data_IF_650911153887
#
_entry.id   IF_650911153887
#
_cell.length_a   1.000
_cell.length_b   1.000
_cell.length_c   1.000
_cell.angle_alpha   90.00
_cell.angle_beta   90.00
_cell.angle_gamma   90.00
#
_symmetry.space_group_name_H-M   'P 1'
#
loop_
_entity.id
_entity.type
_entity.pdbx_description
1 polymer ?
#
# COMPACT_ATOMS: atom_id res chain seq x y z
N UNK A 1 -21.72 -17.51 2.03
CA UNK A 1 -20.41 -16.69 2.18
C UNK A 1 -19.60 -16.10 0.58
N UNK A 2 -19.84 -14.98 -0.07
CA UNK A 2 -19.31 -14.76 -0.84
C UNK A 2 -18.06 -15.14 -1.02
N UNK A 3 -17.68 -15.77 -2.36
CA UNK A 3 -16.05 -16.45 -2.55
C UNK A 3 -14.71 -15.15 -2.66
N UNK A 4 -15.39 -14.19 -2.59
CA UNK A 4 -14.24 -12.61 -2.62
C UNK A 4 -14.32 -12.66 -1.13
N UNK A 5 -15.13 -12.65 -0.19
CA UNK A 5 -14.69 -12.73 1.06
C UNK A 5 -13.87 -13.34 2.09
N UNK A 6 -14.27 -14.82 1.40
CA UNK A 6 -13.34 -16.20 1.88
C UNK A 6 -11.64 -15.64 1.42
N UNK A 7 -11.76 -15.08 0.39
CA UNK A 7 -10.31 -14.58 -0.32
C UNK A 7 -9.50 -13.30 0.34
N UNK A 8 -10.52 -12.71 1.11
CA UNK A 8 -10.10 -11.24 1.76
C UNK A 8 -9.45 -11.76 3.47
N UNK A 9 -10.40 -12.90 3.85
CA UNK A 9 -9.89 -12.96 4.97
C UNK A 9 -9.08 -13.84 5.38
N UNK A 10 -8.59 -15.16 4.09
CA UNK A 10 -7.38 -15.74 4.11
C UNK A 10 -5.95 -14.71 4.07
N UNK A 11 -6.51 -13.73 3.43
CA UNK A 11 -5.01 -12.64 3.07
C UNK A 11 -4.82 -11.95 4.11
N UNK A 12 -5.86 -11.63 5.08
CA UNK A 12 -6.22 -10.75 6.23
C UNK A 12 -5.39 -11.85 7.35
N UNK A 13 -5.67 -13.04 7.57
CA UNK A 13 -5.26 -13.99 8.30
C UNK A 13 -4.07 -14.33 8.09
N UNK A 14 -3.48 -14.44 7.19
CA UNK A 14 -1.80 -14.47 6.76
C UNK A 14 -1.04 -13.30 7.38
N UNK A 15 -1.07 -11.97 7.22
CA UNK A 15 -1.01 -10.89 7.46
C UNK A 15 -0.63 -10.68 8.90
N UNK A 16 -1.46 -11.30 9.92
CA UNK A 16 -1.74 -11.35 11.02
C UNK A 16 -0.17 -12.22 11.47
N UNK A 17 -0.24 -13.01 11.04
CA UNK A 17 0.85 -14.14 11.15
C UNK A 17 2.27 -13.49 10.89
N UNK A 18 2.56 -12.71 10.15
CA UNK A 18 3.54 -12.61 9.81
C UNK A 18 3.39 -10.86 10.94
N UNK A 19 2.67 -10.24 11.17
CA UNK A 19 2.96 -8.73 11.97
C UNK A 19 3.27 -8.75 12.94
N UNK A 20 3.35 -9.94 13.90
CA UNK A 20 3.16 -10.89 14.78
C UNK A 20 4.46 -11.10 14.80
N UNK A 21 4.87 -11.91 14.32
CA UNK A 21 5.98 -12.39 14.54
C UNK A 21 7.54 -11.26 13.88
N UNK A 22 6.92 -10.61 13.26
CA UNK A 22 8.09 -9.32 12.86
C UNK A 22 8.28 -8.47 13.81
N UNK A 23 7.41 -7.89 14.76
CA UNK A 23 7.11 -7.03 15.74
C UNK A 23 7.39 -7.53 16.93
N UNK A 24 7.48 -9.02 17.04
CA UNK A 24 8.53 -9.36 18.19
C UNK A 24 9.56 -9.96 17.90
N UNK A 25 10.37 -10.18 16.86
CA UNK A 25 11.58 -10.70 16.31
C UNK A 25 13.28 -9.51 16.57
N UNK A 26 12.76 -7.78 16.90
CA UNK A 26 13.36 -6.60 16.52
C UNK A 26 13.67 -6.12 17.79
N UNK A 27 13.83 -6.79 19.54
CA UNK A 27 14.66 -6.57 20.28
C UNK A 27 16.19 -6.69 19.54
N UNK A 28 16.92 -5.69 19.13
CA UNK A 28 18.00 -4.95 19.21
C UNK A 28 18.66 -4.03 18.91
N UNK A 29 18.70 -2.66 19.02
CA UNK A 29 19.07 -1.35 19.06
C UNK A 29 20.88 -1.84 18.70
N UNK A 30 21.29 -1.30 17.46
CA UNK A 30 22.92 -1.01 17.30
C UNK A 30 22.82 0.59 16.76
N UNK A 31 22.90 1.93 17.91
CA UNK A 31 23.23 2.82 17.61
C UNK A 31 24.72 3.33 16.64
N UNK A 32 24.13 4.07 15.28
CA UNK A 32 25.53 4.24 14.78
C UNK A 32 25.08 6.02 14.10
N UNK A 33 26.08 7.30 14.56
CA UNK A 33 26.58 7.84 14.10
C UNK A 33 26.34 8.47 12.73
N UNK A 34 26.48 10.21 13.00
CA UNK A 34 25.88 10.74 11.58
C UNK A 34 27.40 10.76 10.96
N UNK A 35 27.52 9.71 9.23
CA UNK A 35 28.06 11.10 8.78
C UNK A 35 27.28 11.79 7.66
N UNK A 36 28.38 12.88 6.73
CA UNK A 36 27.61 13.88 6.18
C UNK A 36 26.96 13.11 4.78
N UNK A 37 25.46 13.63 5.19
CA UNK A 37 24.46 12.88 4.14
C UNK A 37 25.02 14.04 2.44
N UNK A 38 24.76 12.77 1.38
CA UNK A 38 25.11 13.50 -0.09
C UNK A 38 23.88 13.80 0.09
N UNK A 39 23.43 14.78 -1.25
CA UNK A 39 22.30 14.88 -1.76
C UNK A 39 21.05 13.83 -2.27
N UNK A 40 19.69 13.73 -1.25
CA UNK A 40 18.89 12.26 -1.76
C UNK A 40 18.85 11.95 -2.89
N UNK A 41 18.74 12.69 -4.21
CA UNK A 41 18.48 12.52 -5.95
C UNK A 41 20.23 11.71 -5.93
N UNK A 42 21.04 12.03 -5.61
CA UNK A 42 22.63 11.09 -5.63
C UNK A 42 22.41 9.45 -5.03
N UNK A 43 22.18 9.59 -3.98
CA UNK A 43 21.83 8.04 -3.31
C UNK A 43 21.00 7.43 -4.04
N UNK A 44 19.65 8.10 -4.38
CA UNK A 44 18.90 7.35 -5.68
C UNK A 44 19.41 7.04 -6.47
N UNK A 45 19.89 7.70 -7.36
CA UNK A 45 20.75 7.52 -8.79
C UNK A 45 21.69 6.08 -8.51
N UNK A 46 22.62 6.25 -7.45
CA UNK A 46 23.39 5.34 -7.03
C UNK A 46 22.82 3.80 -7.22
N UNK A 47 21.85 4.10 -6.10
CA UNK A 47 21.18 2.83 -5.90
C UNK A 47 20.29 1.83 -6.95
N UNK A 48 19.44 3.32 -7.34
CA UNK A 48 18.15 2.74 -8.35
C UNK A 48 18.57 2.58 -10.17
N UNK A 49 19.95 2.99 -10.46
CA UNK A 49 20.03 3.26 -11.97
C UNK A 49 19.33 4.43 -12.47
N UNK A 50 19.60 3.40 -13.75
CA UNK A 50 18.75 3.88 -14.61
C UNK A 50 16.66 3.81 -14.20
N UNK A 51 16.43 3.59 -13.46
CA UNK A 51 14.40 3.73 -12.70
C UNK A 51 14.66 4.70 -12.19
N UNK A 52 15.21 5.48 -11.37
CA UNK A 52 15.48 6.76 -11.18
C UNK A 52 14.77 7.95 -11.95
N UNK A 53 13.89 8.63 -11.23
CA UNK A 53 13.16 9.65 -11.91
C UNK A 53 13.93 11.02 -11.69
N UNK A 54 14.18 11.83 -12.93
CA UNK A 54 14.90 13.54 -12.59
C UNK A 54 13.39 14.47 -13.09
N UNK A 55 12.19 13.91 -13.61
CA UNK A 55 11.04 14.74 -14.12
C UNK A 55 10.46 15.44 -12.89
N UNK A 56 10.37 16.17 -12.35
CA UNK A 56 10.17 17.04 -11.51
C UNK A 56 8.45 17.10 -12.06
N UNK A 57 7.32 17.46 -13.05
CA UNK A 57 6.49 16.94 -13.53
C UNK A 57 5.93 15.30 -12.77
N UNK A 58 6.84 14.66 -13.35
CA UNK A 58 6.04 13.13 -13.40
C UNK A 58 6.09 12.66 -11.96
N UNK A 59 7.01 13.17 -11.06
CA UNK A 59 7.37 13.46 -9.92
C UNK A 59 6.03 13.76 -8.95
N UNK A 60 5.92 14.56 -9.41
CA UNK A 60 4.70 15.93 -8.72
C UNK A 60 3.52 15.29 -8.64
N UNK A 61 3.09 14.29 -10.21
CA UNK A 61 1.69 14.12 -10.31
C UNK A 61 1.60 12.71 -9.38
N UNK A 62 2.83 11.60 -9.18
CA UNK A 62 3.38 10.69 -8.56
C UNK A 62 3.17 11.01 -7.18
N UNK A 63 3.32 11.86 -6.26
CA UNK A 63 3.26 12.73 -4.85
C UNK A 63 1.56 12.73 -5.13
N UNK A 64 0.71 13.29 -5.97
CA UNK A 64 -0.27 13.61 -6.14
C UNK A 64 -1.44 12.15 -5.87
N UNK A 65 -1.18 11.34 -6.18
CA UNK A 65 -1.72 9.74 -6.05
C UNK A 65 -1.49 9.58 -4.74
N UNK A 66 -0.21 9.34 -4.63
CA UNK A 66 0.41 9.07 -3.36
C UNK A 66 -0.77 9.76 -2.15
N UNK A 67 -0.80 10.82 -2.21
CA UNK A 67 -1.49 11.48 -1.05
C UNK A 67 -3.19 11.26 -1.51
N UNK A 68 -3.22 11.45 -2.44
CA UNK A 68 -5.08 11.05 -2.36
C UNK A 68 -5.11 9.54 -2.15
N UNK A 69 -4.29 8.51 -2.53
CA UNK A 69 -4.83 7.37 -1.89
C UNK A 69 -4.37 7.29 -0.40
N UNK A 70 -3.52 8.03 0.12
CA UNK A 70 -3.30 8.13 1.46
C UNK A 70 -4.39 8.60 2.09
N UNK A 71 -4.52 9.63 1.82
CA UNK A 71 -6.21 10.10 2.43
C UNK A 71 -7.46 9.48 2.23
N UNK A 72 -7.55 8.50 1.09
CA UNK A 72 -8.77 7.32 1.30
C UNK A 72 -8.54 6.96 2.43
N UNK A 73 -7.19 5.89 2.57
CA UNK A 73 -6.71 5.26 3.33
C UNK A 73 -7.27 5.25 4.67
N UNK A 74 -6.71 6.46 4.81
CA UNK A 74 -6.99 7.13 6.26
C UNK A 74 -8.39 7.25 6.68
N UNK A 75 -9.20 8.25 5.54
CA UNK A 75 -10.78 8.09 6.34
C UNK A 75 -11.04 6.57 6.34
N UNK A 76 -10.83 5.90 5.39
CA UNK A 76 -11.98 4.48 5.59
C UNK A 76 -11.08 3.87 6.96
N UNK A 77 -10.05 4.02 7.16
CA UNK A 77 -9.30 3.52 8.92
C UNK A 77 -10.14 4.40 9.95
N UNK A 78 -10.83 5.07 10.13
CA UNK A 78 -11.31 5.82 10.63
C UNK A 78 -13.51 5.91 10.96
N UNK A 79 -13.56 5.23 9.43
CA UNK A 79 -14.79 5.09 8.94
C UNK A 79 -15.41 4.07 10.40
N UNK A 80 -16.40 4.01 11.05
CA UNK A 80 -16.78 3.00 11.94
C UNK A 80 -16.89 1.66 11.56
N UNK A 81 -17.24 0.87 12.57
CA UNK A 81 -17.04 -0.57 12.28
C UNK A 81 -18.52 -1.20 12.15
N UNK A 82 -19.50 0.05 12.81
CA UNK A 82 -20.96 -0.49 13.18
C UNK A 82 -21.40 -1.21 12.21
N UNK A 83 -21.19 -0.77 11.01
CA UNK A 83 -21.99 -1.69 9.53
C UNK A 83 -21.07 -2.94 9.13
N UNK A 84 -20.05 -2.86 9.75
CA UNK A 84 -19.32 -4.19 9.34
C UNK A 84 -19.45 -5.59 9.78
N UNK A 85 -19.56 -6.86 8.92
CA UNK A 85 -19.75 -8.34 9.40
C UNK A 85 -18.28 -8.49 10.18
N UNK A 86 -18.10 -9.11 11.05
CA UNK A 86 -17.36 -9.54 11.98
C UNK A 86 -16.96 -10.51 11.35
N UNK A 87 -15.42 -11.27 11.25
CA UNK A 87 -15.30 -12.70 11.16
C UNK A 87 -14.44 -13.61 12.17
N UNK A 88 -13.46 -12.59 12.61
CA UNK A 88 -12.86 -12.99 13.89
C UNK A 88 -12.35 -12.31 14.86
N UNK A 89 -12.49 -12.43 15.77
CA UNK A 89 -12.67 -11.63 16.95
C UNK A 89 -11.76 -12.66 18.05
N UNK A 90 -10.74 -13.14 17.81
CA UNK A 90 -9.28 -13.57 18.45
C UNK A 90 -9.13 -12.89 19.89
N UNK A 91 -9.12 -11.73 19.74
CA UNK A 91 -9.17 -11.05 21.15
C UNK A 91 -9.41 -9.55 20.66
N UNK A 92 -9.24 -8.48 21.75
CA UNK A 92 -9.65 -7.39 21.94
C UNK A 92 -8.64 -6.37 21.06
N UNK A 93 -7.14 -7.00 21.06
CA UNK A 93 -6.17 -6.70 20.27
C UNK A 93 -6.15 -6.32 18.60
N UNK A 94 -6.77 -7.87 17.97
CA UNK A 94 -6.78 -8.20 16.69
C UNK A 94 -8.59 -8.73 15.86
N UNK A 95 -8.47 -8.08 15.15
CA UNK A 95 -10.26 -7.85 14.69
C UNK A 95 -9.99 -7.67 12.79
N UNK A 96 -10.89 -8.21 12.47
CA UNK A 96 -11.13 -8.58 11.38
C UNK A 96 -12.65 -8.32 11.03
N UNK A 97 -12.98 -7.38 10.14
CA UNK A 97 -14.40 -6.91 9.77
C UNK A 97 -14.48 -6.68 7.69
N UNK A 98 -15.23 -7.15 7.45
CA UNK A 98 -15.70 -7.10 6.27
C UNK A 98 -16.90 -6.04 6.03
N UNK A 99 -17.17 -5.50 5.17
CA UNK A 99 -18.53 -4.64 3.96
C UNK A 99 -18.51 -5.01 3.38
N UNK A 100 -19.77 -4.93 2.80
CA UNK A 100 -20.28 -4.85 0.57
C UNK A 100 -20.86 -3.27 0.71
N UNK A 101 -19.92 -2.57 0.29
CA UNK A 101 -20.67 -1.38 -0.53
C UNK A 101 -20.50 -1.53 -2.33
N UNK A 102 -21.89 -1.52 -2.54
CA UNK A 102 -22.12 -1.37 -3.65
C UNK A 102 -21.72 -3.15 -4.45
N UNK A 103 -20.42 -2.16 -5.55
CA UNK A 103 -19.78 -3.43 -6.05
C UNK A 103 -18.24 -3.77 -5.43
N UNK A 104 -17.92 -2.68 -4.31
CA UNK A 104 -16.61 -2.91 -3.41
C UNK A 104 -16.41 -4.10 -2.03
N UNK A 105 -15.94 -5.03 -2.25
CA UNK A 105 -15.79 -5.77 -1.02
C UNK A 105 -14.35 -5.01 -0.64
N UNK A 106 -14.60 -4.87 1.01
CA UNK A 106 -14.27 -4.17 1.70
C UNK A 106 -13.68 -5.19 2.84
N UNK A 107 -12.10 -5.48 3.07
CA UNK A 107 -11.58 -6.09 4.06
C UNK A 107 -10.97 -5.02 4.87
N UNK A 108 -11.27 -5.17 6.45
CA UNK A 108 -10.21 -4.51 7.27
C UNK A 108 -9.61 -5.19 8.34
N UNK A 109 -8.51 -4.86 8.98
CA UNK A 109 -8.11 -6.11 9.58
C UNK A 109 -7.10 -4.93 10.58
N UNK A 110 -7.39 -4.89 11.76
CA UNK A 110 -7.37 -4.23 12.82
C UNK A 110 -6.15 -4.79 14.37
N UNK A 111 -4.90 -4.60 13.78
CA UNK A 111 -4.00 -5.09 15.34
C UNK A 111 -3.48 -3.79 16.09
N UNK A 112 -3.29 -4.00 17.82
CA UNK A 112 -2.65 -3.37 18.16
C UNK A 112 -1.49 -4.11 18.98
N UNK A 113 -0.09 -3.17 18.55
CA UNK A 113 0.87 -3.34 19.17
C UNK A 113 1.52 -3.28 20.34
N UNK A 114 1.75 -3.68 21.46
CA UNK A 114 2.03 -3.03 22.71
C UNK A 114 3.57 -2.62 22.71
N UNK A 115 3.64 -1.56 23.58
CA UNK A 115 4.86 -0.43 22.87
C UNK A 115 4.83 0.58 21.94
N UNK A 116 4.42 1.55 22.35
CA UNK A 116 4.18 2.81 20.80
C UNK A 116 6.15 2.93 20.70
N UNK A 117 7.13 2.42 21.47
CA UNK A 117 8.67 2.25 21.07
C UNK A 117 8.81 1.69 19.64
N UNK A 118 7.63 0.85 19.20
CA UNK A 118 7.78 -0.81 17.92
C UNK A 118 7.40 0.34 16.51
N UNK A 119 6.91 1.42 16.83
CA UNK A 119 6.03 2.36 15.65
C UNK A 119 7.12 2.33 14.41
N UNK A 120 8.92 2.76 14.87
CA UNK A 120 9.17 2.88 13.59
C UNK A 120 9.55 1.40 12.94
N UNK A 121 10.07 0.11 14.17
CA UNK A 121 10.32 -0.53 13.34
C UNK A 121 9.24 -1.77 12.85
N UNK A 122 7.68 -1.40 12.98
CA UNK A 122 6.34 -1.78 12.50
C UNK A 122 6.45 -1.01 11.19
N UNK A 123 6.82 0.20 10.82
CA UNK A 123 6.66 1.01 9.27
C UNK A 123 7.63 0.59 8.65
N UNK A 124 9.13 0.29 9.11
CA UNK A 124 10.00 -0.10 8.75
C UNK A 124 9.91 -1.71 8.21
N UNK A 125 9.53 -2.66 8.48
CA UNK A 125 8.60 -3.86 8.14
C UNK A 125 8.12 -3.79 7.44
N UNK A 126 7.00 -3.03 7.49
CA UNK A 126 6.05 -3.09 6.05
C UNK A 126 6.41 -2.54 4.82
N UNK A 127 7.00 -1.67 5.25
CA UNK A 127 8.06 -0.94 4.02
C UNK A 127 9.38 -1.48 4.09
N UNK A 128 9.28 -2.17 3.37
CA UNK A 128 10.73 -3.15 3.25
C UNK A 128 10.39 -3.82 1.29
N UNK A 129 10.83 -3.10 0.85
CA UNK A 129 10.76 -3.23 -0.79
C UNK A 129 12.07 -3.34 -1.23
N UNK A 130 12.89 -4.55 -0.43
CA UNK A 130 14.37 -4.67 -1.52
C UNK A 130 14.29 -5.39 -2.14
N UNK A 131 14.76 -4.61 -3.60
CA UNK A 131 14.60 -5.38 -4.96
C UNK A 131 15.48 -6.15 -5.25
N UNK A 132 16.53 -6.80 -4.50
CA UNK A 132 17.44 -7.73 -4.87
C UNK A 132 17.98 -8.99 -3.84
N UNK A 133 16.55 -8.91 -2.98
CA UNK A 133 16.44 -10.68 -2.09
C UNK A 133 15.32 -11.32 -2.71
N UNK A 134 15.52 -12.70 -2.72
CA UNK A 134 14.68 -13.72 -3.59
C UNK A 134 13.60 -14.20 -2.55
N UNK A 135 13.85 -14.03 -1.26
CA UNK A 135 12.73 -14.53 -0.43
C UNK A 135 12.38 -14.06 0.70
N UNK A 136 11.09 -13.56 0.74
CA UNK A 136 10.45 -13.71 2.27
C UNK A 136 9.27 -12.50 1.79
N UNK A 137 7.98 -13.13 2.80
CA UNK A 137 7.05 -12.91 2.48
C UNK A 137 6.71 -11.34 2.83
N UNK A 138 6.98 -10.75 1.77
CA UNK A 138 6.84 -8.84 1.84
C UNK A 138 5.83 -8.07 0.82
N UNK A 139 4.71 -7.28 1.96
CA UNK A 139 3.39 -6.70 1.53
C UNK A 139 3.62 -5.73 0.50
N UNK A 140 4.96 -5.36 0.48
CA UNK A 140 5.80 -4.52 -0.87
C UNK A 140 6.35 -5.40 -2.08
N UNK A 141 5.59 -6.13 -3.05
CA UNK A 141 6.18 -6.69 -4.10
C UNK A 141 6.13 -6.65 -5.33
N UNK A 142 7.16 -6.51 -6.40
CA UNK A 142 6.70 -6.56 -7.97
C UNK A 142 7.84 -6.08 -8.60
N UNK A 143 8.21 -6.55 -9.70
CA UNK A 143 8.87 -5.63 -10.42
C UNK A 143 9.24 -4.44 -10.61
N UNK A 144 10.56 -3.88 -10.13
CA UNK A 144 10.49 -2.34 -9.91
C UNK A 144 10.69 -1.49 -11.48
N UNK A 145 9.58 -0.75 -11.50
CA UNK A 145 9.54 -0.20 -12.77
C UNK A 145 9.82 1.20 -13.38
N UNK A 146 9.52 2.24 -11.84
CA UNK A 146 9.95 3.81 -11.79
C UNK A 146 10.40 4.10 -9.91
N UNK A 147 11.43 4.74 -10.03
CA UNK A 147 11.26 4.94 -8.85
C UNK A 147 11.56 6.85 -8.28
N UNK A 148 10.98 7.34 -7.70
CA UNK A 148 10.91 9.05 -7.50
C UNK A 148 11.07 9.19 -6.20
N UNK A 149 11.68 8.40 -4.88
CA UNK A 149 12.01 8.43 -4.34
C UNK A 149 12.26 6.70 -3.39
N UNK A 150 12.58 6.70 -2.28
CA UNK A 150 12.70 5.59 -1.69
C UNK A 150 11.76 5.54 -0.84
N UNK A 151 10.82 6.22 -0.73
CA UNK A 151 9.21 6.10 -0.40
C UNK A 151 8.36 6.11 -1.21
N UNK A 152 8.32 6.08 -3.03
CA UNK A 152 7.23 6.52 -4.19
C UNK A 152 8.11 5.95 -5.00
N UNK A 153 7.17 4.90 -5.39
CA UNK A 153 7.62 3.64 -6.67
C UNK A 153 6.66 3.24 -7.32
N UNK A 154 6.47 3.07 -8.94
CA UNK A 154 5.84 2.05 -9.16
C UNK A 154 6.40 1.21 -9.54
N UNK A 155 6.00 -0.02 -9.60
CA UNK A 155 6.05 -1.34 -10.12
C UNK A 155 5.26 -1.98 -11.43
N UNK A 156 5.78 -2.77 -11.84
CA UNK A 156 5.08 -3.42 -12.86
C UNK A 156 4.76 -5.03 -12.72
N UNK A 157 3.03 -5.00 -13.02
CA UNK A 157 2.38 -6.15 -12.83
C UNK A 157 1.97 -6.81 -13.97
N UNK A 158 2.93 -8.05 -14.03
CA UNK A 158 1.81 -8.71 -15.17
C UNK A 158 0.42 -9.46 -14.70
N UNK A 159 -0.61 -9.19 -15.89
CA UNK A 159 -2.09 -9.63 -15.47
C UNK A 159 -1.92 -10.36 -16.85
N UNK A 160 -1.86 -12.05 -15.88
CA UNK A 160 -2.63 -13.22 -16.77
C UNK A 160 -3.75 -13.00 -17.25
N UNK A 161 -4.59 -12.60 -17.94
CA UNK A 161 -6.19 -12.61 -18.15
C UNK A 161 -5.95 -14.30 -19.67
N UNK A 162 -6.16 -15.16 -19.21
CA UNK A 162 -6.66 -16.45 -20.04
C UNK A 162 -7.59 -15.98 -21.70
N UNK A 163 -7.93 -14.89 -21.51
CA UNK A 163 -8.88 -14.16 -22.63
C UNK A 163 -8.37 -13.38 -23.12
N UNK A 164 -7.37 -13.20 -23.07
CA UNK A 164 -6.42 -11.53 -23.62
C UNK A 164 -5.26 -12.24 -23.73
N UNK A 165 -4.69 -12.97 -25.05
CA UNK A 165 -3.97 -12.86 -25.82
C UNK A 165 -3.64 -11.29 -26.60
N UNK A 166 -2.64 -10.43 -26.96
CA UNK A 166 -1.42 -10.64 -25.74
C UNK A 166 -1.40 -10.63 -23.85
N UNK A 167 -0.56 -10.56 -23.59
CA UNK A 167 -0.36 -10.33 -22.19
C UNK A 167 -0.23 -8.72 -21.98
N UNK A 168 -1.06 -8.18 -21.07
CA UNK A 168 -1.08 -6.56 -20.76
C UNK A 168 -0.30 -6.41 -19.49
N UNK A 169 1.10 -5.62 -19.24
CA UNK A 169 1.81 -4.64 -18.52
C UNK A 169 0.40 -4.17 -17.53
N UNK A 170 0.59 -4.26 -16.16
CA UNK A 170 -0.09 -2.86 -15.85
C UNK A 170 0.72 -2.40 -14.56
N UNK A 171 0.76 -1.18 -14.31
CA UNK A 171 1.38 -0.37 -13.23
C UNK A 171 0.44 -0.22 -12.01
N UNK A 172 1.56 -0.20 -10.81
CA UNK A 172 0.88 0.05 -9.72
C UNK A 172 1.48 0.86 -8.66
N UNK A 173 1.32 1.12 -8.20
CA UNK A 173 2.01 2.69 -7.26
C UNK A 173 2.32 2.14 -5.53
N UNK A 174 3.32 1.69 -5.07
CA UNK A 174 2.98 2.31 -3.86
C UNK A 174 3.86 3.15 -3.35
N UNK A 175 3.77 3.75 -1.87
CA UNK A 175 3.96 4.81 -1.17
C UNK A 175 4.15 4.44 0.30
N UNK A 176 5.13 5.15 0.56
CA UNK A 176 5.38 5.43 2.79
C UNK A 176 4.84 7.15 2.59
N UNK A 177 3.51 7.56 2.84
CA UNK A 177 3.34 9.02 3.56
C UNK A 177 3.20 9.08 5.18
N UNK A 178 4.27 9.86 5.09
CA UNK A 178 4.51 10.14 6.65
C UNK A 178 3.47 11.66 6.73
N UNK A 179 2.24 11.10 7.38
CA UNK A 179 1.19 11.89 7.30
C UNK A 179 1.48 13.13 8.79
N UNK A 180 1.89 12.60 10.13
CA UNK A 180 1.99 13.23 11.02
C UNK A 180 3.24 12.71 11.89
N UNK A 181 4.17 12.89 12.78
CA UNK A 181 5.13 13.10 13.78
C UNK A 181 4.42 10.88 13.84
N UNK A 182 3.05 10.68 14.45
CA UNK A 182 2.64 9.69 14.87
C UNK A 182 1.75 9.04 13.67
N UNK A 183 1.67 9.03 12.72
CA UNK A 183 0.92 8.39 11.68
C UNK A 183 1.54 8.30 10.24
N UNK A 184 2.02 7.17 9.86
CA UNK A 184 2.13 6.57 8.59
C UNK A 184 1.35 5.78 7.60
N UNK A 185 1.07 6.06 6.65
CA UNK A 185 0.04 5.42 5.59
C UNK A 185 1.17 5.00 4.59
N UNK A 186 1.00 3.39 4.52
CA UNK A 186 2.37 2.66 3.63
C UNK A 186 0.79 2.28 2.46
N UNK A 187 0.95 2.65 1.44
CA UNK A 187 0.33 2.54 -0.07
C UNK A 187 0.79 0.71 -0.51
N UNK A 188 0.39 0.16 -0.63
CA UNK A 188 0.42 -1.10 -1.35
C UNK A 188 0.30 -1.20 -2.48
N UNK A 189 0.60 -1.74 -3.63
CA UNK A 189 0.41 -1.74 -5.22
C UNK A 189 -0.49 -2.86 -5.49
N UNK A 190 -1.93 -2.14 -5.44
CA UNK A 190 -2.73 -3.17 -5.12
C UNK A 190 -3.83 -2.35 -6.53
N UNK A 191 -3.53 -1.00 -6.55
CA UNK A 191 -4.44 0.30 -7.42
C UNK A 191 -3.74 0.00 -8.75
N UNK A 192 -4.09 -0.52 -9.89
CA UNK A 192 -3.72 -0.29 -11.56
C UNK A 192 -4.01 0.91 -11.94
N UNK A 193 -2.83 1.87 -12.31
CA UNK A 193 -2.71 2.89 -12.83
C UNK A 193 -3.37 2.91 -14.40
N UNK A 194 -3.94 3.57 -14.98
CA UNK A 194 -4.55 3.37 -16.26
C UNK A 194 -3.58 3.37 -17.51
N UNK A 195 -3.04 2.47 -17.68
CA UNK A 195 -2.25 1.42 -18.28
C UNK A 195 -2.60 0.01 -18.85
N UNK A 196 -2.58 -0.13 -20.23
CA UNK A 196 -3.10 -1.37 -20.62
C UNK A 196 -2.22 -1.43 -22.25
N UNK A 197 -0.59 -1.64 -21.76
CA UNK A 197 -0.09 -1.44 -22.70
C UNK A 197 0.37 -3.07 -23.03
N UNK A 198 1.31 -3.84 -23.79
CA UNK A 198 1.79 -4.71 -24.22
C UNK A 198 3.17 -4.99 -23.69
N UNK A 199 3.61 -6.17 -23.72
CA UNK A 199 5.29 -6.73 -23.18
C UNK A 199 5.88 -5.44 -23.69
N UNK A 200 5.95 -5.63 -25.07
CA UNK A 200 6.93 -4.78 -25.32
C UNK A 200 7.05 -3.48 -25.45
N UNK A 201 6.17 -2.68 -25.29
CA UNK A 201 5.97 -1.29 -25.12
C UNK A 201 6.67 -0.59 -23.93
N UNK A 202 7.14 0.17 -24.20
CA UNK A 202 8.16 1.14 -23.98
C UNK A 202 7.31 2.26 -23.02
N UNK A 203 6.92 2.24 -21.88
CA UNK A 203 5.32 2.86 -21.36
C UNK A 203 5.94 4.59 -20.40
N UNK A 204 5.26 5.32 -21.02
CA UNK A 204 5.14 6.46 -20.41
C UNK A 204 4.69 6.80 -19.19
N UNK A 205 5.58 6.81 -18.55
CA UNK A 205 5.23 7.02 -16.71
C UNK A 205 4.47 8.20 -16.72
N UNK A 206 4.95 9.08 -17.19
CA UNK A 206 3.70 10.25 -16.92
C UNK A 206 3.09 10.81 -17.51
N UNK A 207 2.29 10.15 -18.41
CA UNK A 207 1.01 10.01 -19.56
C UNK A 207 0.33 9.23 -18.79
N UNK A 208 1.08 8.47 -18.37
CA UNK A 208 0.13 6.85 -17.34
C UNK A 208 -0.45 7.79 -16.49
N UNK A 209 0.37 8.38 -15.30
CA UNK A 209 -0.19 9.03 -14.33
C UNK A 209 -1.02 10.43 -14.21
N UNK A 210 -0.96 11.06 -15.38
CA UNK A 210 -1.41 11.69 -15.91
C UNK A 210 -2.94 11.53 -15.85
N UNK A 211 -3.18 10.32 -16.82
CA UNK A 211 -4.47 10.02 -17.29
C UNK A 211 -5.20 8.78 -16.30
N UNK A 212 -4.23 8.60 -15.10
CA UNK A 212 -4.73 7.95 -13.79
C UNK A 212 -5.93 8.86 -13.20
N UNK A 213 -6.93 8.00 -12.98
CA UNK A 213 -8.39 8.83 -12.61
C UNK A 213 -8.04 9.44 -10.92
N UNK A 214 -8.22 10.87 -10.67
CA UNK A 214 -7.81 11.02 -9.60
C UNK A 214 -9.40 10.16 -7.85
N UNK A 215 -8.34 10.49 -7.35
CA UNK A 215 -9.14 10.17 -6.05
C UNK A 215 -9.90 11.56 -5.71
N UNK A 216 -11.64 11.30 -5.28
CA UNK A 216 -11.81 12.62 -4.76
C UNK A 216 -11.65 12.42 -2.66
N UNK A 217 -11.34 13.32 -2.86
CA UNK A 217 -10.89 13.47 -1.21
C UNK A 217 -11.74 14.23 -0.67
N UNK A 218 -12.53 14.70 -0.76
CA UNK A 218 -13.14 15.57 -0.14
C UNK A 218 -14.53 15.65 0.30
N UNK A 219 -15.12 14.43 -0.50
CA UNK A 219 -16.47 13.65 -0.15
C UNK A 219 -16.08 12.48 1.00
N UNK A 220 -17.31 11.63 1.32
CA UNK A 220 -17.25 10.73 1.89
C UNK A 220 -15.90 9.53 1.53
N UNK A 221 -15.55 8.78 2.31
CA UNK A 221 -14.87 7.47 2.60
C UNK A 221 -15.12 6.92 1.09
N UNK A 222 -16.46 6.24 1.69
CA UNK A 222 -17.25 5.41 0.78
C UNK A 222 -17.66 5.33 -0.25
N UNK A 223 -18.34 6.97 -0.50
CA UNK A 223 -19.12 7.32 -1.83
C UNK A 223 -17.82 7.37 -2.74
N UNK A 224 -16.57 7.62 -2.06
CA UNK A 224 -15.15 8.00 -2.56
C UNK A 224 -14.59 6.81 -3.50
N UNK A 225 -14.78 5.91 -2.56
CA UNK A 225 -14.12 4.47 -2.71
C UNK A 225 -15.09 3.96 -4.06
N UNK A 226 -16.52 3.79 -3.91
CA UNK A 226 -17.46 3.46 -5.16
C UNK A 226 -16.94 4.26 -6.23
N UNK A 227 -16.84 5.54 -5.93
CA UNK A 227 -16.66 6.20 -7.74
C UNK A 227 -15.32 6.10 -7.91
N UNK A 228 -14.14 5.86 -7.59
CA UNK A 228 -13.43 4.92 -7.96
C UNK A 228 -13.07 3.94 -8.51
N UNK A 229 -14.04 2.66 -8.20
CA UNK A 229 -14.37 1.76 -8.80
C UNK A 229 -13.18 0.43 -9.10
N UNK A 230 -11.81 1.06 -8.04
CA UNK A 230 -11.12 -0.07 -8.81
C UNK A 230 -10.09 -0.44 -6.87
N UNK A 231 -8.86 -0.98 -7.49
CA UNK A 231 -8.81 -1.63 -6.02
C UNK A 231 -7.82 -0.19 -5.33
N UNK A 232 -8.04 -0.72 -3.89
CA UNK A 232 -7.52 -0.36 -2.96
C UNK A 232 -6.32 -0.96 -2.23
N UNK A 233 -5.66 -1.09 -1.52
CA UNK A 233 -5.11 -1.30 -0.20
C UNK A 233 -3.94 -0.50 0.34
N UNK A 234 -3.60 -1.07 1.62
CA UNK A 234 -2.60 -0.24 2.43
C UNK A 234 -3.03 -0.38 3.76
N UNK A 235 -1.70 0.33 4.47
CA UNK A 235 -2.22 0.23 6.02
C UNK A 235 -1.88 1.55 6.24
N UNK A 236 -2.71 1.77 7.60
CA UNK A 236 -2.73 2.92 8.50
C UNK A 236 -1.92 2.93 9.77
N UNK A 237 -1.13 3.36 9.92
CA UNK A 237 -0.18 2.96 11.47
C UNK A 237 0.23 3.98 12.11
N UNK A 238 -0.69 4.07 13.73
CA UNK A 238 -0.79 4.92 14.29
C UNK A 238 -0.05 4.80 15.66
N UNK A 239 0.85 5.79 15.78
CA UNK A 239 1.80 5.64 17.56
C UNK A 239 0.43 6.28 18.32
N UNK A 240 0.52 5.41 19.62
CA UNK A 240 -0.28 5.94 20.59
C UNK A 240 0.59 6.31 21.76
N UNK A 241 0.42 6.27 23.19
CA UNK A 241 0.81 6.63 24.50
C UNK A 241 2.01 5.25 24.30
N UNK A 242 1.00 4.28 24.44
CA UNK A 242 1.47 2.59 25.46
C UNK A 242 1.85 1.94 24.00
N UNK A 243 1.31 2.08 22.73
CA UNK A 243 0.72 1.01 21.46
C UNK A 243 1.13 1.47 20.19
N UNK A 244 0.90 0.97 19.34
CA UNK A 244 1.07 0.79 18.31
C UNK A 244 -0.20 0.37 17.25
N UNK A 245 -1.00 1.24 16.87
CA UNK A 245 -2.43 0.61 15.79
C UNK A 245 -1.81 0.50 14.82
N UNK A 246 -2.01 -0.84 13.80
CA UNK A 246 -2.02 -0.89 12.85
C UNK A 246 -3.66 -1.15 12.09
N UNK A 247 -3.73 -0.53 11.42
CA UNK A 247 -5.18 -1.00 10.46
C UNK A 247 -4.76 -1.42 8.74
N UNK A 248 -5.00 -2.45 8.32
CA UNK A 248 -5.19 -2.68 6.88
C UNK A 248 -6.05 -2.96 6.26
N UNK A 249 -6.08 -2.49 5.19
CA UNK A 249 -7.46 -2.15 4.39
C UNK A 249 -7.26 -3.01 3.04
N UNK A 250 -7.92 -3.71 2.09
CA UNK A 250 -7.88 -4.31 1.16
C UNK A 250 -9.57 -4.27 0.64
N UNK A 251 -9.92 -3.13 -0.39
CA UNK A 251 -11.29 -2.96 -1.26
C UNK A 251 -10.48 -3.30 -2.53
N UNK A 252 -11.38 -4.30 -2.97
CA UNK A 252 -11.57 -5.11 -3.97
C UNK A 252 -13.04 -4.74 -5.02
N UNK A 253 -12.28 -4.47 -6.19
CA UNK A 253 -13.57 -3.76 -7.04
C UNK A 253 -14.12 -4.97 -7.83
N UNK A 254 -15.69 -5.80 -7.46
CA UNK A 254 -15.78 -7.12 -7.95
C UNK A 254 -16.85 -6.46 -9.81
N UNK A 255 -16.24 -5.50 -10.55
CA UNK A 255 -16.77 -4.79 -11.66
C UNK A 255 -15.82 -6.13 -12.44
N UNK A 256 -16.33 -6.88 -13.28
CA UNK A 256 -16.06 -7.92 -14.60
C UNK A 256 -15.70 -6.60 -15.46
N UNK A 257 -14.33 -6.53 -15.51
CA UNK A 257 -13.86 -6.41 -17.03
C UNK A 257 -13.74 -7.04 -17.44
#
# INVERSE_FOLDING_TARGET
>A
MNKGYIKIALTLLSLTGYMQNGAFATEHAADVASETNPAPQKILSEEFGDLACEDINEIDVAIDHANESSILLLKLSETGTDDYSTYSKENESKNIYFKKIGNMDIGRFHLTIPSASKYSDVVENIWDFNHTKKYDYKFIKGNLARVYSKYLIIFEKLNIDPNYSPLIKKYVLAAKVIHSNDTTVILCPSRALNYLGKIDDEPNMKEILENTQPIQTDIDAEEALIKLGTNIAGFVIKKRDDNVQVTYINAVSNLKK
#
